data_IF_630728815456
#
_entry.id   IF_630728815456
#
_cell.length_a   1.000
_cell.length_b   1.000
_cell.length_c   1.000
_cell.angle_alpha   90.00
_cell.angle_beta   90.00
_cell.angle_gamma   90.00
#
_symmetry.space_group_name_H-M   'P 1'
#
loop_
_entity.id
_entity.type
_entity.pdbx_description
1 polymer ?
#
# COMPACT_ATOMS: atom_id res chain seq x y z
N UNK A 1 -40.88 -66.29 -70.40
CA UNK A 1 -41.83 -65.36 -69.00
C UNK A 1 -40.99 -65.34 -67.83
N UNK A 2 -40.67 -64.01 -67.45
CA UNK A 2 -39.60 -64.07 -66.91
C UNK A 2 -40.02 -64.08 -65.41
N UNK A 3 -39.29 -65.02 -64.36
CA UNK A 3 -39.54 -64.74 -63.22
C UNK A 3 -38.66 -64.00 -62.27
N UNK A 4 -39.06 -62.60 -61.53
CA UNK A 4 -38.20 -62.27 -60.84
C UNK A 4 -38.10 -62.87 -59.41
N UNK A 5 -36.93 -63.23 -58.69
CA UNK A 5 -36.39 -63.20 -57.42
C UNK A 5 -36.22 -62.20 -56.83
N UNK A 6 -36.79 -62.21 -55.53
CA UNK A 6 -36.53 -60.94 -54.71
C UNK A 6 -35.73 -61.72 -53.59
N UNK A 7 -34.72 -61.33 -53.42
CA UNK A 7 -33.67 -61.16 -52.44
C UNK A 7 -33.91 -60.45 -51.19
N UNK A 8 -34.52 -60.59 -50.15
CA UNK A 8 -34.45 -59.54 -48.77
C UNK A 8 -33.15 -60.03 -48.03
N UNK A 9 -31.88 -59.00 -48.18
CA UNK A 9 -30.80 -59.30 -47.52
C UNK A 9 -31.21 -58.63 -46.01
N UNK A 10 -31.40 -59.34 -44.86
CA UNK A 10 -31.49 -59.30 -43.08
C UNK A 10 -29.97 -58.39 -42.77
N UNK A 11 -30.07 -56.62 -42.19
CA UNK A 11 -28.85 -56.35 -42.15
C UNK A 11 -29.39 -56.23 -40.39
N UNK A 12 -28.26 -56.76 -39.78
CA UNK A 12 -28.40 -56.75 -38.29
C UNK A 12 -27.27 -56.06 -38.06
N UNK A 13 -28.00 -54.90 -37.30
CA UNK A 13 -27.37 -53.57 -36.95
C UNK A 13 -26.91 -54.08 -35.29
N UNK A 14 -25.64 -54.18 -35.34
CA UNK A 14 -25.21 -54.20 -34.01
C UNK A 14 -24.68 -52.84 -33.58
N UNK A 15 -25.60 -52.32 -32.66
CA UNK A 15 -25.93 -51.52 -32.04
C UNK A 15 -24.21 -51.73 -30.95
N UNK A 16 -23.21 -51.26 -31.16
CA UNK A 16 -22.34 -50.82 -30.12
C UNK A 16 -22.21 -49.95 -29.50
N UNK A 17 -22.67 -49.99 -28.16
CA UNK A 17 -23.31 -48.55 -27.26
C UNK A 17 -21.30 -48.70 -26.46
N UNK A 18 -21.01 -47.54 -27.22
CA UNK A 18 -19.44 -46.51 -26.58
C UNK A 18 -20.24 -46.26 -25.82
N UNK A 19 -20.06 -46.27 -24.47
CA UNK A 19 -20.10 -45.55 -23.10
C UNK A 19 -18.68 -44.43 -23.46
N UNK A 20 -18.98 -43.59 -23.68
CA UNK A 20 -17.75 -42.57 -23.69
C UNK A 20 -17.65 -42.22 -22.51
N UNK A 21 -17.10 -42.50 -21.49
CA UNK A 21 -16.32 -41.79 -20.43
C UNK A 21 -15.80 -40.32 -20.48
N UNK A 22 -16.14 -39.36 -20.67
CA UNK A 22 -16.09 -38.49 -20.91
C UNK A 22 -15.31 -37.90 -19.36
N UNK A 23 -13.81 -38.37 -19.64
CA UNK A 23 -12.90 -37.64 -18.61
C UNK A 23 -12.91 -36.19 -18.33
N UNK A 24 -13.66 -35.74 -17.89
CA UNK A 24 -14.13 -34.08 -17.14
C UNK A 24 -12.58 -34.02 -17.12
N UNK A 25 -11.76 -33.54 -17.40
CA UNK A 25 -10.41 -33.02 -17.25
C UNK A 25 -10.67 -31.98 -16.42
N UNK A 26 -9.94 -31.85 -15.12
CA UNK A 26 -9.90 -31.42 -14.04
C UNK A 26 -8.79 -29.99 -14.10
N UNK A 27 -9.81 -28.83 -15.00
CA UNK A 27 -9.02 -27.73 -14.79
C UNK A 27 -8.35 -27.78 -13.71
N UNK A 28 -6.25 -27.70 -13.32
CA UNK A 28 -5.96 -27.50 -12.23
C UNK A 28 -6.51 -26.22 -12.28
N UNK A 29 -7.09 -25.14 -11.55
CA UNK A 29 -7.20 -23.99 -11.00
C UNK A 29 -5.72 -23.69 -10.64
N UNK A 30 -5.03 -23.36 -12.19
CA UNK A 30 -3.85 -22.34 -11.36
C UNK A 30 -4.18 -21.41 -10.38
N UNK A 31 -3.23 -21.25 -9.65
CA UNK A 31 -2.99 -20.51 -8.40
C UNK A 31 -3.29 -19.19 -9.31
N UNK A 32 -4.07 -18.04 -8.33
CA UNK A 32 -4.20 -16.91 -9.17
C UNK A 32 -2.25 -16.18 -9.56
N UNK A 33 -2.12 -15.40 -10.29
CA UNK A 33 -0.89 -14.75 -10.52
C UNK A 33 -0.85 -13.91 -9.04
N UNK A 34 0.71 -14.03 -8.77
CA UNK A 34 0.95 -13.21 -7.79
C UNK A 34 0.99 -11.86 -8.08
N UNK A 35 0.32 -10.67 -7.70
CA UNK A 35 0.91 -9.34 -7.99
C UNK A 35 2.37 -8.61 -7.96
N UNK A 36 3.03 -8.66 -8.42
CA UNK A 36 4.50 -8.22 -8.26
C UNK A 36 4.14 -6.03 -7.68
N UNK A 37 5.08 -6.07 -6.22
CA UNK A 37 4.73 -5.01 -5.52
C UNK A 37 6.50 -4.81 -5.10
N UNK A 38 6.32 -3.31 -4.93
CA UNK A 38 7.19 -2.75 -4.28
C UNK A 38 6.86 -2.16 -3.09
N UNK A 39 6.64 -2.43 -1.65
CA UNK A 39 6.58 -1.97 -0.79
C UNK A 39 7.20 -0.47 -0.04
N UNK A 40 7.24 0.86 -0.17
CA UNK A 40 7.58 1.85 0.12
C UNK A 40 7.27 2.14 1.67
N UNK A 41 7.70 2.37 2.26
CA UNK A 41 7.55 2.47 3.51
C UNK A 41 8.18 3.14 4.58
N UNK A 42 7.58 4.64 5.61
CA UNK A 42 8.37 5.09 6.99
C UNK A 42 8.04 4.15 7.88
N UNK A 43 7.94 2.85 8.36
CA UNK A 43 7.32 1.86 9.30
C UNK A 43 8.13 2.22 10.73
N UNK A 44 7.59 1.50 11.72
CA UNK A 44 7.60 2.17 12.49
C UNK A 44 7.66 0.22 13.54
N UNK A 45 7.52 0.71 15.26
CA UNK A 45 7.59 -0.72 15.85
C UNK A 45 6.36 -1.36 15.51
N UNK A 46 5.38 -0.79 15.05
CA UNK A 46 3.88 -1.61 14.94
C UNK A 46 2.87 -0.35 15.14
N UNK A 47 2.86 -0.60 13.35
CA UNK A 47 2.07 0.74 13.21
C UNK A 47 1.09 0.03 11.85
N UNK A 48 0.62 0.91 11.20
CA UNK A 48 -0.49 1.09 9.57
C UNK A 48 0.69 -0.05 8.90
N UNK A 49 1.47 0.76 8.51
CA UNK A 49 2.71 -0.25 7.84
C UNK A 49 3.06 -1.78 8.01
N UNK A 50 3.15 -1.72 9.54
CA UNK A 50 3.20 -3.26 10.01
C UNK A 50 2.12 -3.59 9.57
N UNK A 51 1.30 -3.19 10.22
CA UNK A 51 -0.21 -4.36 9.65
C UNK A 51 -0.39 -4.66 7.91
N UNK A 52 -0.36 -3.77 7.17
CA UNK A 52 -0.22 -4.09 6.22
C UNK A 52 0.67 -4.78 5.43
N UNK A 53 2.20 -4.65 5.87
CA UNK A 53 2.63 -5.70 5.20
C UNK A 53 2.48 -7.11 5.29
N UNK A 54 2.04 -7.26 7.26
CA UNK A 54 1.68 -8.58 7.55
C UNK A 54 0.68 -9.26 6.42
N UNK A 55 -0.34 -8.17 6.18
CA UNK A 55 -1.58 -8.90 5.94
C UNK A 55 -0.93 -8.89 3.95
N UNK A 56 -0.27 -8.26 3.88
CA UNK A 56 0.55 -8.99 2.27
C UNK A 56 1.29 -10.21 2.18
N UNK A 57 1.92 -9.98 3.06
CA UNK A 57 2.68 -11.67 3.73
C UNK A 57 2.11 -12.86 3.64
N UNK A 58 0.63 -12.73 4.81
CA UNK A 58 -0.73 -13.62 5.11
C UNK A 58 -1.47 -14.19 3.81
N UNK A 59 -1.71 -12.98 3.30
CA UNK A 59 -2.29 -13.56 1.87
C UNK A 59 -2.34 -14.11 0.43
N UNK A 60 -0.55 -14.24 0.48
CA UNK A 60 0.21 -15.20 -0.28
C UNK A 60 -0.46 -14.76 -1.97
N UNK A 61 -0.77 -13.55 -1.80
CA UNK A 61 -1.15 -12.74 -3.29
C UNK A 61 -0.34 -12.04 -3.87
N UNK A 62 0.88 -11.73 -3.05
CA UNK A 62 1.75 -10.55 -3.32
C UNK A 62 3.16 -11.11 -3.92
N UNK A 63 3.83 -10.95 -4.83
CA UNK A 63 5.42 -10.92 -4.78
C UNK A 63 6.09 -9.90 -4.89
N UNK A 64 6.67 -10.03 -3.66
CA UNK A 64 6.84 -8.90 -3.00
C UNK A 64 8.53 -8.58 -3.14
N UNK A 65 8.47 -8.08 -4.56
CA UNK A 65 10.16 -7.42 -4.96
C UNK A 65 11.06 -7.18 -4.16
N UNK A 66 10.79 -6.53 -3.05
CA UNK A 66 11.26 -5.50 -1.78
C UNK A 66 10.87 -4.79 -1.20
N UNK A 67 11.65 -4.27 -0.09
CA UNK A 67 10.72 -3.14 0.62
C UNK A 67 11.83 -2.30 0.39
N UNK A 68 11.52 -1.21 0.56
CA UNK A 68 11.64 0.27 0.54
C UNK A 68 11.73 1.12 1.18
N UNK A 69 12.34 1.86 2.49
CA UNK A 69 12.50 2.26 3.72
C UNK A 69 12.62 3.79 3.16
N UNK A 70 11.69 4.63 3.65
CA UNK A 70 11.95 6.17 3.48
C UNK A 70 11.59 7.10 4.35
N UNK A 71 12.26 8.77 4.66
CA UNK A 71 12.01 9.15 5.63
C UNK A 71 10.34 9.43 6.19
N UNK A 72 9.85 9.95 7.21
CA UNK A 72 8.58 10.00 7.55
C UNK A 72 8.14 9.85 8.74
N UNK A 73 6.87 9.38 9.29
CA UNK A 73 6.90 9.05 10.77
C UNK A 73 8.59 8.78 11.74
N UNK A 74 9.41 8.05 11.27
CA UNK A 74 10.46 7.65 11.54
C UNK A 74 11.70 7.85 11.11
N UNK A 75 12.54 8.46 11.11
CA UNK A 75 14.12 8.21 10.51
C UNK A 75 14.47 6.96 9.60
N UNK A 76 14.71 7.01 8.43
CA UNK A 76 15.33 5.78 7.95
C UNK A 76 15.58 4.88 8.04
N UNK A 77 16.88 5.01 8.92
CA UNK A 77 17.49 4.38 9.79
C UNK A 77 16.56 3.56 10.35
N UNK A 78 15.55 4.14 11.79
CA UNK A 78 14.63 3.31 12.10
C UNK A 78 13.55 2.67 11.33
N UNK A 79 13.48 2.99 10.42
CA UNK A 79 11.96 2.44 9.45
C UNK A 79 12.86 0.96 8.91
N UNK A 80 14.16 0.85 8.35
CA UNK A 80 14.90 0.12 8.08
C UNK A 80 15.13 -0.84 9.36
N UNK A 81 15.43 -0.59 10.65
CA UNK A 81 16.22 -1.37 11.52
C UNK A 81 14.35 -2.53 11.98
N UNK A 82 13.38 -1.35 11.99
CA UNK A 82 11.84 -2.14 12.16
C UNK A 82 10.91 -3.24 11.45
N UNK A 83 11.54 -2.19 9.87
CA UNK A 83 11.17 -3.52 8.64
C UNK A 83 11.95 -4.82 8.55
N UNK A 84 13.32 -4.36 8.81
CA UNK A 84 14.33 -6.42 9.21
C UNK A 84 13.47 -7.11 9.95
N UNK A 85 13.54 -6.25 11.15
CA UNK A 85 13.28 -6.99 12.03
C UNK A 85 11.35 -7.28 12.24
N UNK A 86 10.86 -6.89 11.54
CA UNK A 86 9.49 -7.35 10.92
C UNK A 86 9.50 -8.39 10.23
N UNK A 87 9.99 -8.54 9.27
CA UNK A 87 10.09 -9.86 8.18
C UNK A 87 11.09 -11.14 8.94
N UNK A 88 12.02 -10.80 10.12
CA UNK A 88 12.60 -11.99 11.00
C UNK A 88 11.72 -12.63 11.60
N UNK A 89 10.76 -11.51 12.47
CA UNK A 89 9.33 -11.97 13.04
C UNK A 89 8.08 -12.49 12.20
N UNK A 90 8.19 -12.85 11.12
CA UNK A 90 7.44 -13.31 9.90
C UNK A 90 7.84 -13.96 9.28
N UNK A 91 9.61 -14.74 9.62
CA UNK A 91 10.09 -15.34 8.91
C UNK A 91 10.50 -15.68 7.46
N UNK A 92 10.48 -14.27 6.94
CA UNK A 92 10.37 -13.66 5.64
C UNK A 92 11.68 -12.96 5.36
N UNK A 93 12.77 -13.46 6.05
CA UNK A 93 13.90 -12.71 5.55
C UNK A 93 14.59 -13.11 4.33
N UNK A 94 14.00 -13.35 3.50
CA UNK A 94 14.14 -13.50 2.20
C UNK A 94 13.68 -12.31 1.20
N UNK A 95 13.07 -11.53 2.11
CA UNK A 95 12.41 -10.42 0.88
C UNK A 95 13.58 -9.76 1.41
N UNK A 96 14.41 -8.79 0.08
CA UNK A 96 15.02 -7.49 0.11
C UNK A 96 14.93 -6.22 0.92
N UNK A 97 15.38 -5.76 1.38
CA UNK A 97 15.04 -4.11 2.31
C UNK A 97 15.76 -3.32 1.93
N UNK A 98 15.90 -2.09 1.27
CA UNK A 98 16.55 -1.10 0.70
C UNK A 98 16.05 0.29 1.49
N UNK A 99 17.38 0.69 2.23
CA UNK A 99 17.59 1.95 2.80
C UNK A 99 17.29 2.60 1.35
N UNK A 100 16.82 3.88 1.48
CA UNK A 100 16.27 5.10 0.65
C UNK A 100 16.58 6.50 1.29
N UNK A 101 15.68 7.40 0.93
CA UNK A 101 15.75 8.53 1.11
C UNK A 101 15.91 9.07 2.64
N UNK A 102 16.70 9.58 3.72
CA UNK A 102 16.69 10.04 4.78
C UNK A 102 16.23 11.47 5.12
N UNK A 103 15.65 11.99 3.84
CA UNK A 103 15.27 13.45 4.17
C UNK A 103 14.66 13.92 2.87
N UNK A 104 13.14 14.89 2.83
CA UNK A 104 12.23 15.38 2.02
C UNK A 104 13.49 16.56 1.20
N UNK A 105 13.14 16.08 -0.41
CA UNK A 105 13.49 17.01 -1.22
C UNK A 105 14.06 18.50 -0.84
N UNK A 106 13.25 18.88 0.42
CA UNK A 106 13.38 20.04 0.47
C UNK A 106 14.25 20.25 1.90
N UNK A 107 14.71 19.13 2.33
CA UNK A 107 15.48 18.97 3.49
C UNK A 107 14.71 18.53 4.65
N UNK A 108 15.50 18.92 5.97
CA UNK A 108 15.06 18.70 7.47
C UNK A 108 13.54 20.37 7.50
N UNK A 109 12.48 19.47 8.17
CA UNK A 109 11.72 21.06 8.38
C UNK A 109 11.81 21.63 9.43
N UNK A 110 12.64 21.13 10.54
CA UNK A 110 12.80 22.40 11.78
C UNK A 110 13.07 23.50 11.23
N UNK A 111 14.10 23.78 10.62
CA UNK A 111 14.43 25.22 10.34
C UNK A 111 13.16 25.98 9.38
N UNK A 112 12.59 25.68 8.94
CA UNK A 112 11.47 25.90 8.71
C UNK A 112 10.24 26.37 9.84
N UNK A 113 10.21 25.92 10.52
CA UNK A 113 9.22 25.56 11.64
C UNK A 113 9.44 26.12 12.49
N UNK A 114 10.72 26.30 12.95
CA UNK A 114 11.84 27.87 13.80
C UNK A 114 11.73 29.34 13.19
N UNK A 115 11.46 29.11 11.83
CA UNK A 115 11.80 30.33 11.41
C UNK A 115 10.23 31.07 10.98
N UNK A 116 9.59 30.20 11.53
CA UNK A 116 7.45 30.44 11.25
C UNK A 116 7.46 30.66 10.12
N UNK A 117 7.89 29.59 9.05
CA UNK A 117 7.81 29.82 7.51
C UNK A 117 7.00 28.55 7.71
N UNK A 118 7.05 27.25 8.30
CA UNK A 118 6.06 26.12 8.27
C UNK A 118 5.12 26.76 9.79
N UNK A 119 3.70 26.59 9.61
CA UNK A 119 2.83 27.15 10.85
C UNK A 119 2.04 25.81 11.14
N UNK A 120 1.06 25.68 12.03
CA UNK A 120 0.18 24.92 12.05
C UNK A 120 -0.21 23.67 12.72
N UNK A 121 0.92 23.21 12.65
CA UNK A 121 1.52 21.55 13.36
C UNK A 121 0.27 21.17 14.14
N UNK A 122 -0.50 20.37 14.29
CA UNK A 122 -1.51 19.67 14.81
C UNK A 122 -0.81 18.22 15.32
N UNK A 123 -0.38 17.56 14.43
CA UNK A 123 0.43 16.41 14.35
C UNK A 123 1.77 16.57 14.59
N UNK A 124 2.57 15.23 14.28
CA UNK A 124 4.22 15.36 14.25
C UNK A 124 4.96 15.40 13.46
N UNK A 125 6.25 15.86 13.98
CA UNK A 125 7.05 16.48 12.94
C UNK A 125 7.57 14.94 12.20
N UNK A 126 8.70 15.71 11.05
CA UNK A 126 8.96 14.19 10.51
C UNK A 126 10.05 13.64 11.32
N UNK A 127 9.74 12.17 11.43
CA UNK A 127 11.12 11.09 12.78
C UNK A 127 10.58 11.31 14.12
N UNK A 128 9.57 12.18 14.56
CA UNK A 128 8.90 12.25 15.80
C UNK A 128 8.58 11.02 16.52
N UNK A 129 8.25 9.60 16.01
CA UNK A 129 8.42 8.86 16.86
C UNK A 129 9.74 7.68 17.10
N UNK A 130 10.67 8.04 16.32
CA UNK A 130 12.19 7.98 16.33
C UNK A 130 12.58 8.45 17.43
N UNK A 131 12.52 9.67 18.11
CA UNK A 131 12.89 10.67 18.82
C UNK A 131 14.39 11.59 18.26
N UNK A 132 15.52 11.65 18.97
CA UNK A 132 16.79 12.28 17.28
C UNK A 132 16.96 11.04 16.75
N UNK A 133 17.66 11.59 15.77
CA UNK A 133 17.78 10.87 14.42
C UNK A 133 18.90 9.78 15.10
N UNK A 134 18.60 8.65 14.80
CA UNK A 134 20.09 7.92 14.57
C UNK A 134 21.51 7.72 13.85
N UNK A 135 22.35 7.15 14.29
CA UNK A 135 23.82 7.71 13.44
C UNK A 135 23.40 6.29 12.39
N UNK A 136 22.65 5.70 12.95
CA UNK A 136 22.61 3.98 11.74
C UNK A 136 21.45 3.18 12.51
N UNK A 137 21.07 1.88 11.40
CA UNK A 137 20.02 1.13 11.94
C UNK A 137 20.23 0.32 13.30
N UNK A 138 21.17 0.48 13.15
CA UNK A 138 21.42 -0.64 14.75
C UNK A 138 22.03 0.50 15.71
N UNK A 139 21.57 1.77 15.58
CA UNK A 139 22.03 3.06 17.25
C UNK A 139 20.79 3.64 17.16
N UNK A 140 19.58 2.95 17.01
CA UNK A 140 18.50 3.54 17.66
C UNK A 140 18.59 4.36 19.33
N UNK A 141 18.27 5.06 19.24
CA UNK A 141 17.91 6.09 20.80
C UNK A 141 17.23 5.49 21.87
N UNK A 142 16.42 4.83 21.38
CA UNK A 142 16.08 3.50 22.65
C UNK A 142 16.08 1.97 22.10
N UNK A 143 16.65 1.71 22.72
CA UNK A 143 16.20 -0.21 22.42
C UNK A 143 14.23 -0.17 22.11
N UNK A 144 14.74 -1.22 20.28
CA UNK A 144 13.41 -0.89 20.01
C UNK A 144 12.45 -2.51 20.69
N UNK A 145 11.47 -2.25 21.20
CA UNK A 145 10.56 -2.99 21.94
C UNK A 145 10.65 -4.92 21.54
N UNK A 146 10.55 -4.82 20.17
CA UNK A 146 10.70 -5.76 19.47
C UNK A 146 12.13 -6.27 19.24
N UNK A 147 13.24 -5.80 19.87
CA UNK A 147 14.43 -5.75 19.36
C UNK A 147 15.26 -5.10 18.18
N UNK A 148 16.68 -5.34 18.23
CA UNK A 148 17.05 -5.11 16.89
C UNK A 148 16.88 -6.39 15.78
N UNK A 149 17.37 -5.74 14.44
CA UNK A 149 17.36 -6.88 13.35
C UNK A 149 18.81 -7.73 13.67
N UNK A 150 18.66 -8.85 13.06
CA UNK A 150 19.90 -10.00 13.21
C UNK A 150 20.37 -9.36 11.44
N UNK A 151 19.47 -9.57 10.67
CA UNK A 151 19.57 -9.39 9.34
C UNK A 151 19.75 -7.52 8.90
N UNK A 152 20.42 -7.54 7.30
CA UNK A 152 21.02 -6.34 7.12
C UNK A 152 20.18 -5.88 6.01
N UNK A 153 20.11 -4.63 5.81
CA UNK A 153 19.44 -4.02 4.74
C UNK A 153 20.60 -4.22 3.12
N UNK A 154 19.85 -4.38 2.47
CA UNK A 154 20.58 -5.07 0.91
C UNK A 154 21.81 -3.25 0.62
N UNK A 155 22.79 -3.84 -0.10
CA UNK A 155 23.73 -3.05 -0.67
C UNK A 155 22.96 -2.02 -1.87
N UNK A 156 23.31 -0.84 -1.92
CA UNK A 156 22.69 -0.02 -2.88
C UNK A 156 21.32 1.03 -2.23
N UNK A 157 21.23 1.33 -2.55
CA UNK A 157 19.70 2.40 -2.56
C UNK A 157 18.58 2.43 -3.22
N UNK A 158 17.73 2.31 -2.24
CA UNK A 158 16.13 2.17 -2.75
C UNK A 158 15.67 2.75 -4.01
N UNK A 159 15.87 3.81 -4.48
CA UNK A 159 15.65 4.62 -5.59
C UNK A 159 16.48 3.98 -6.74
N UNK A 160 17.43 3.42 -6.96
CA UNK A 160 18.18 2.50 -7.46
C UNK A 160 17.48 0.95 -8.04
N UNK A 161 17.44 0.17 -6.82
CA UNK A 161 16.55 -0.75 -6.60
C UNK A 161 14.63 -0.48 -7.48
N UNK A 162 14.12 0.21 -7.24
CA UNK A 162 12.78 0.84 -7.79
C UNK A 162 13.04 0.82 -9.31
N UNK A 163 14.14 1.44 -9.70
CA UNK A 163 14.33 1.40 -11.34
C UNK A 163 14.79 0.37 -11.79
N UNK A 164 15.14 -0.66 -10.93
CA UNK A 164 15.80 -2.23 -11.61
C UNK A 164 15.09 -3.13 -11.66
N UNK A 165 13.78 -2.59 -10.72
CA UNK A 165 12.70 -3.89 -10.51
C UNK A 165 11.59 -3.75 -11.57
N UNK A 166 11.53 -2.18 -11.71
CA UNK A 166 10.21 -1.80 -13.04
C UNK A 166 10.96 -1.94 -14.29
N UNK A 167 12.36 -1.89 -14.58
CA UNK A 167 13.15 -2.09 -15.89
C UNK A 167 13.00 -3.73 -16.08
N UNK A 168 13.27 -4.29 -15.22
CA UNK A 168 13.22 -5.71 -15.25
C UNK A 168 11.79 -6.76 -15.20
N UNK A 169 10.62 -5.90 -14.64
CA UNK A 169 8.87 -6.08 -15.09
C UNK A 169 8.18 -5.22 -15.92
N UNK A 170 8.67 -4.85 -16.53
CA UNK A 170 8.16 -3.55 -17.49
C UNK A 170 6.33 -4.01 -17.33
N UNK A 171 5.53 -3.23 -17.04
CA UNK A 171 4.07 -3.24 -16.96
C UNK A 171 3.77 -3.96 -15.92
N UNK A 172 4.38 -4.86 -14.84
CA UNK A 172 3.95 -5.49 -14.07
C UNK A 172 3.62 -5.05 -12.66
N UNK A 173 4.73 -4.39 -12.10
CA UNK A 173 5.29 -3.66 -10.89
C UNK A 173 3.91 -2.83 -10.75
N UNK A 174 3.66 -3.07 -9.36
CA UNK A 174 2.74 -1.86 -8.57
C UNK A 174 3.77 -1.77 -7.35
N UNK A 175 3.80 0.20 -7.44
CA UNK A 175 4.52 0.68 -6.33
C UNK A 175 3.23 1.11 -4.82
N UNK A 176 3.61 0.12 -4.18
CA UNK A 176 2.89 0.56 -2.90
C UNK A 176 3.31 1.67 -2.11
N UNK A 177 2.72 3.23 -2.10
CA UNK A 177 3.88 3.90 -1.20
C UNK A 177 2.89 4.57 -0.31
N UNK A 178 2.97 4.27 0.77
CA UNK A 178 2.47 4.30 2.32
C UNK A 178 3.45 5.54 2.90
N UNK A 179 4.81 6.07 2.58
CA UNK A 179 5.14 6.95 3.34
C UNK A 179 5.65 8.65 2.57
N UNK A 180 6.48 8.99 2.79
CA UNK A 180 6.63 10.50 1.65
C UNK A 180 6.58 10.63 0.39
N UNK A 181 6.88 9.57 -0.34
CA UNK A 181 7.16 9.04 -1.56
C UNK A 181 8.25 9.72 -2.48
N UNK A 182 9.68 10.18 -1.50
CA UNK A 182 10.27 10.36 -1.62
C UNK A 182 11.42 9.78 -2.63
N UNK A 183 11.24 8.35 -2.31
CA UNK A 183 11.92 7.56 -2.83
C UNK A 183 11.65 7.76 -4.98
N UNK A 184 10.18 7.40 -4.58
CA UNK A 184 9.69 7.25 -5.92
C UNK A 184 10.20 8.49 -6.94
N UNK A 185 9.60 9.44 -6.31
CA UNK A 185 9.71 11.04 -6.90
C UNK A 185 11.29 10.81 -7.38
N UNK A 186 12.28 10.01 -6.56
CA UNK A 186 13.91 10.23 -6.82
C UNK A 186 14.17 9.60 -7.92
N UNK A 187 13.42 8.07 -8.10
CA UNK A 187 13.60 7.10 -9.11
C UNK A 187 13.06 7.74 -10.40
N UNK A 188 11.93 8.38 -10.17
CA UNK A 188 11.33 9.08 -11.51
C UNK A 188 12.16 10.21 -12.08
N UNK A 189 12.95 10.97 -11.42
CA UNK A 189 14.59 12.10 -11.90
C UNK A 189 15.12 11.56 -12.07
N UNK A 190 15.48 10.85 -11.43
CA UNK A 190 17.12 9.68 -12.00
C UNK A 190 16.84 8.90 -12.99
N UNK A 191 15.74 8.40 -13.51
CA UNK A 191 15.51 7.01 -13.87
C UNK A 191 13.53 7.72 -14.88
N UNK A 192 13.97 8.79 -15.53
CA UNK A 192 12.64 9.07 -16.08
C UNK A 192 12.05 8.26 -17.12
N UNK A 193 12.63 7.49 -17.72
CA UNK A 193 12.16 6.08 -18.44
C UNK A 193 11.10 4.83 -17.90
N UNK A 194 11.68 4.56 -16.50
CA UNK A 194 10.79 3.74 -15.60
C UNK A 194 9.04 4.59 -15.70
N UNK A 195 8.52 5.49 -15.63
CA UNK A 195 7.69 6.01 -15.90
C UNK A 195 6.27 5.30 -16.40
N UNK A 196 6.70 4.96 -18.01
CA UNK A 196 5.57 4.44 -18.59
C UNK A 196 5.59 3.02 -18.21
N UNK A 197 6.56 2.16 -17.76
CA UNK A 197 6.56 0.85 -17.03
C UNK A 197 6.41 0.43 -15.96
N UNK A 198 5.80 1.34 -15.00
CA UNK A 198 5.59 1.02 -13.84
C UNK A 198 3.86 0.43 -14.58
N UNK A 199 3.36 -0.79 -13.76
CA UNK A 199 1.65 -0.75 -13.87
C UNK A 199 1.07 0.44 -13.17
N UNK A 200 1.27 0.59 -11.59
CA UNK A 200 0.79 1.47 -11.12
C UNK A 200 1.27 2.27 -10.01
N UNK A 201 0.50 2.66 -9.58
CA UNK A 201 1.30 3.19 -8.06
C UNK A 201 0.00 3.74 -7.20
N UNK A 202 -0.18 3.28 -5.99
CA UNK A 202 -0.95 2.96 -4.92
C UNK A 202 -0.69 4.07 -4.02
N UNK A 203 -1.00 5.11 -3.66
CA UNK A 203 -0.61 5.99 -2.50
C UNK A 203 -1.41 6.04 -1.29
N UNK A 204 -0.88 5.94 0.07
CA UNK A 204 -1.41 6.19 1.41
C UNK A 204 -1.08 8.04 1.37
N UNK A 205 -1.83 8.72 1.47
CA UNK A 205 -1.74 10.07 1.28
C UNK A 205 -2.87 10.64 0.75
N UNK A 206 -2.83 12.01 1.52
CA UNK A 206 -3.24 13.38 1.30
C UNK A 206 -4.57 13.85 1.96
N UNK A 207 -4.86 15.11 2.03
CA UNK A 207 -6.63 15.01 2.41
C UNK A 207 -7.24 15.62 1.61
N UNK A 208 -8.08 15.29 1.01
CA UNK A 208 -8.85 15.97 -0.41
C UNK A 208 -9.94 16.74 0.02
N UNK A 209 -11.00 16.21 0.77
CA UNK A 209 -12.37 16.71 1.21
C UNK A 209 -12.75 16.60 2.73
N UNK A 210 -11.81 16.54 3.21
CA UNK A 210 -11.48 16.39 4.88
C UNK A 210 -10.46 17.02 5.05
N UNK A 211 -10.44 17.50 6.32
CA UNK A 211 -9.21 18.79 6.84
C UNK A 211 -7.96 17.85 7.22
N UNK A 212 -6.78 17.85 6.83
CA UNK A 212 -5.63 17.36 7.36
C UNK A 212 -5.44 16.35 9.07
N UNK A 213 -4.45 16.02 9.40
CA UNK A 213 -4.11 15.25 10.74
C UNK A 213 -2.91 15.92 11.16
N UNK A 214 -1.92 16.14 10.02
CA UNK A 214 -0.92 17.01 10.72
C UNK A 214 -0.48 18.30 10.37
N UNK A 215 -1.46 19.08 9.70
CA UNK A 215 -2.12 20.36 9.92
C UNK A 215 -3.42 20.19 9.83
N UNK A 216 -4.33 21.20 9.73
CA UNK A 216 -5.71 21.53 9.31
C UNK A 216 -5.60 21.41 8.05
N UNK A 217 -4.58 21.52 7.05
CA UNK A 217 -5.04 21.27 5.83
C UNK A 217 -4.14 20.30 4.94
N UNK A 218 -3.27 19.43 5.76
CA UNK A 218 -2.32 18.67 4.66
C UNK A 218 -2.60 17.76 5.68
N UNK A 219 -2.64 16.08 5.55
CA UNK A 219 -2.16 14.71 5.66
C UNK A 219 -0.23 14.56 6.07
N UNK A 220 -0.66 13.80 6.88
CA UNK A 220 1.70 13.96 7.20
C UNK A 220 2.03 13.19 6.04
N UNK A 221 1.98 12.28 5.38
CA UNK A 221 2.69 11.69 4.59
C UNK A 221 3.28 12.70 3.06
N UNK A 222 1.65 13.05 2.91
CA UNK A 222 2.32 14.01 1.99
C UNK A 222 2.54 15.77 2.10
N UNK A 223 2.28 16.15 3.26
CA UNK A 223 3.05 17.12 4.41
C UNK A 223 4.48 17.20 4.49
N UNK A 224 4.93 15.69 4.58
CA UNK A 224 6.60 15.33 4.95
C UNK A 224 7.10 15.71 3.58
N UNK A 225 7.07 15.85 2.18
CA UNK A 225 7.55 15.94 1.31
C UNK A 225 6.58 15.95 0.16
N UNK A 226 6.09 17.55 0.36
CA UNK A 226 4.67 17.76 -1.07
C UNK A 226 5.90 17.75 -2.41
N UNK A 227 6.87 18.43 -2.39
CA UNK A 227 7.98 18.40 -3.79
C UNK A 227 8.10 16.97 -3.89
N UNK A 228 7.89 16.18 -3.29
CA UNK A 228 7.89 13.93 -3.86
C UNK A 228 6.78 14.30 -4.31
N UNK A 229 5.92 14.30 -3.81
CA UNK A 229 4.33 13.93 -4.49
C UNK A 229 4.13 14.81 -5.38
N UNK A 230 4.56 16.20 -5.10
CA UNK A 230 4.44 16.94 -6.54
C UNK A 230 4.95 16.36 -7.80
N UNK A 231 6.14 15.66 -7.98
CA UNK A 231 7.06 14.73 -8.83
C UNK A 231 6.06 13.62 -9.33
N UNK A 232 5.63 12.61 -8.32
CA UNK A 232 4.54 11.64 -8.32
C UNK A 232 3.50 12.09 -8.91
N UNK A 233 2.55 13.03 -8.45
CA UNK A 233 1.41 13.04 -9.33
C UNK A 233 1.54 13.51 -10.55
N UNK A 234 2.55 14.46 -11.29
CA UNK A 234 2.65 15.46 -12.21
C UNK A 234 3.43 14.20 -13.30
N UNK A 235 3.34 12.87 -13.21
CA UNK A 235 4.42 11.97 -13.77
C UNK A 235 3.35 11.10 -14.77
N UNK A 236 3.31 10.54 -16.10
CA UNK A 236 2.36 9.86 -16.78
C UNK A 236 2.73 9.00 -16.31
N UNK A 237 2.00 8.07 -15.39
CA UNK A 237 1.95 6.71 -14.72
C UNK A 237 0.96 6.14 -15.27
N UNK A 238 0.85 4.56 -15.67
CA UNK A 238 -0.32 4.35 -16.36
C UNK A 238 -1.30 4.10 -15.94
N UNK A 239 -1.21 4.62 -14.36
CA UNK A 239 -2.72 4.56 -13.29
C UNK A 239 -1.93 5.11 -11.73
N UNK A 240 -2.46 6.37 -11.23
CA UNK A 240 -2.16 6.34 -9.92
C UNK A 240 -3.84 6.16 -9.09
N UNK A 241 -3.62 5.44 -7.86
CA UNK A 241 -4.54 5.67 -7.13
C UNK A 241 -4.26 6.04 -5.80
N UNK A 242 -4.95 7.04 -5.32
CA UNK A 242 -4.77 7.46 -4.10
C UNK A 242 -6.15 7.03 -2.93
N UNK A 243 -5.34 6.63 -1.63
CA UNK A 243 -6.08 6.06 -0.49
C UNK A 243 -5.72 7.12 0.38
N UNK A 244 -6.79 8.24 0.07
CA UNK A 244 -6.77 9.32 1.16
C UNK A 244 -7.46 9.33 2.70
N UNK A 245 -7.18 10.21 3.35
CA UNK A 245 -7.35 10.42 4.89
C UNK A 245 -8.97 10.31 4.62
N UNK A 246 -9.39 10.75 3.73
CA UNK A 246 -10.99 10.67 3.48
C UNK A 246 -11.34 9.72 3.54
N UNK A 247 -10.95 8.51 3.20
CA UNK A 247 -11.73 7.12 3.37
C UNK A 247 -11.11 6.26 4.64
N UNK A 248 -9.35 6.58 4.74
CA UNK A 248 -8.87 5.63 6.36
C UNK A 248 -9.77 6.35 7.23
N UNK A 249 -9.74 7.26 7.38
CA UNK A 249 -10.64 8.15 8.66
C UNK A 249 -11.89 7.07 9.03
N UNK A 250 -12.14 6.33 8.08
CA UNK A 250 -13.89 5.52 8.46
C UNK A 250 -13.58 4.18 9.00
N UNK A 251 -12.45 3.57 8.77
CA UNK A 251 -11.59 2.26 9.69
C UNK A 251 -10.78 2.59 10.76
N UNK A 252 -11.86 1.48 11.52
CA UNK A 252 -10.93 1.83 12.86
C UNK A 252 -10.59 0.48 13.39
N UNK A 253 -9.74 0.38 14.17
CA UNK A 253 -10.20 -1.32 15.27
C UNK A 253 -10.55 -0.53 16.37
N UNK A 254 -11.37 -1.21 16.60
CA UNK A 254 -12.29 -0.78 17.70
C UNK A 254 -12.26 -2.08 18.69
N UNK A 255 -13.07 -2.01 20.10
CA UNK A 255 -13.24 -2.92 21.36
C UNK A 255 -13.27 -4.16 20.54
N UNK A 256 -14.65 -4.33 19.58
CA UNK A 256 -15.10 -5.23 18.89
C UNK A 256 -14.15 -6.24 17.96
N UNK A 257 -13.69 -5.19 17.65
CA UNK A 257 -12.08 -6.06 16.53
C UNK A 257 -10.75 -6.23 17.04
N UNK A 258 -10.57 -5.93 18.06
CA UNK A 258 -9.74 -6.57 19.47
C UNK A 258 -9.98 -7.91 19.95
N UNK A 259 -11.00 -7.69 19.74
CA UNK A 259 -11.74 -9.32 20.51
C UNK A 259 -12.10 -10.51 19.11
N UNK A 260 -12.40 -9.95 18.52
CA UNK A 260 -11.95 -10.77 17.19
C UNK A 260 -10.96 -11.42 17.01
N UNK A 261 -9.89 -10.20 17.37
CA UNK A 261 -8.67 -10.58 16.80
C UNK A 261 -7.61 -11.28 17.91
N UNK A 262 -8.65 -11.12 19.04
CA UNK A 262 -7.72 -12.22 20.33
C UNK A 262 -8.42 -13.33 20.16
N UNK A 263 -9.57 -13.39 19.74
CA UNK A 263 -10.23 -15.05 19.40
C UNK A 263 -9.14 -15.35 18.55
N UNK A 264 -8.56 -14.70 17.59
CA UNK A 264 -8.08 -15.86 16.72
C UNK A 264 -7.40 -16.85 16.48
N UNK A 265 -6.64 -17.87 15.79
CA UNK A 265 -5.68 -18.15 15.98
C UNK A 265 -4.22 -18.11 15.79
N UNK A 266 -3.37 -17.92 16.88
CA UNK A 266 -2.29 -17.06 17.21
C UNK A 266 -0.99 -17.14 15.84
N UNK A 267 -1.12 -16.20 15.30
CA UNK A 267 -0.24 -15.83 14.40
C UNK A 267 1.02 -15.21 14.83
N UNK A 268 1.80 -14.82 14.04
CA UNK A 268 3.28 -13.73 14.48
C UNK A 268 2.44 -12.12 14.25
N UNK A 269 1.37 -12.30 13.18
CA UNK A 269 0.95 -10.89 13.40
C UNK A 269 -0.31 -10.55 14.59
N UNK A 270 -0.71 -11.51 14.85
CA UNK A 270 -1.90 -11.20 15.68
C UNK A 270 -1.16 -11.61 17.28
N UNK A 271 0.11 -12.05 17.75
CA UNK A 271 0.94 -12.51 18.44
C UNK A 271 1.10 -10.84 19.00
N UNK A 272 1.99 -10.52 18.06
CA UNK A 272 2.49 -9.16 18.55
C UNK A 272 1.63 -7.82 18.36
N UNK A 273 0.02 -7.60 17.72
CA UNK A 273 -0.71 -7.10 18.01
C UNK A 273 -1.42 -7.21 19.61
N UNK A 274 -1.16 -8.23 19.99
CA UNK A 274 -1.80 -8.75 21.65
C UNK A 274 -0.90 -8.04 22.55
N UNK A 275 0.71 -8.29 22.06
CA UNK A 275 2.12 -7.92 22.99
C UNK A 275 1.97 -6.15 22.64
N UNK A 276 1.78 -5.18 21.86
CA UNK A 276 1.88 -3.98 21.24
C UNK A 276 0.40 -3.16 21.47
N UNK A 277 -0.54 -3.33 20.86
CA UNK A 277 -1.66 -2.97 20.95
C UNK A 277 -2.93 -3.15 21.91
N UNK A 278 -2.67 -4.30 22.08
CA UNK A 278 -3.96 -5.45 22.71
C UNK A 278 -4.09 -4.22 24.82
N UNK A 279 -3.01 -3.79 25.13
CA UNK A 279 -3.08 -3.24 26.53
C UNK A 279 -3.87 -2.14 26.64
N UNK A 280 -3.52 -1.46 25.19
CA UNK A 280 -4.76 -0.29 25.03
C UNK A 280 -5.83 -0.28 24.88
N UNK A 281 -6.53 -2.01 24.11
CA UNK A 281 -7.95 -1.94 23.88
C UNK A 281 -8.95 -2.72 24.95
N UNK A 282 -7.42 -3.23 26.36
CA UNK A 282 -8.28 -4.02 27.23
C UNK A 282 -8.07 -2.68 28.40
N UNK A 283 -7.19 -1.97 28.49
CA UNK A 283 -7.48 -0.91 29.68
C UNK A 283 -8.47 -0.20 29.08
N UNK A 284 -8.63 0.52 28.07
CA UNK A 284 -10.01 1.59 27.85
C UNK A 284 -10.95 0.35 26.25
N UNK A 285 -11.94 0.06 26.92
CA UNK A 285 -12.94 -0.12 25.93
C UNK A 285 -13.35 0.79 24.71
N UNK A 286 -13.18 2.32 24.75
CA UNK A 286 -13.19 3.03 24.35
C UNK A 286 -12.41 3.82 23.06
N UNK A 287 -10.81 3.17 23.40
CA UNK A 287 -9.73 3.08 22.82
C UNK A 287 -9.94 2.69 21.21
N UNK A 288 -9.55 3.39 20.20
CA UNK A 288 -9.56 2.92 18.72
C UNK A 288 -8.23 3.96 18.00
N UNK A 289 -8.21 2.63 17.06
CA UNK A 289 -7.29 2.89 16.57
C UNK A 289 -7.31 3.07 14.62
N UNK A 290 -7.19 4.05 13.93
CA UNK A 290 -7.43 4.59 13.01
C UNK A 290 -6.59 3.93 11.96
N UNK A 291 -6.88 2.59 10.61
CA UNK A 291 -6.29 1.95 9.72
C UNK A 291 -6.23 2.65 8.62
N UNK A 292 -4.44 3.39 7.79
CA UNK A 292 -4.45 4.16 6.92
C UNK A 292 -4.03 3.11 5.82
N UNK A 293 -2.45 2.56 5.97
CA UNK A 293 -1.73 2.25 5.19
C UNK A 293 -2.55 0.49 4.81
N UNK A 294 -3.32 -0.06 5.53
CA UNK A 294 -4.30 -1.17 5.65
C UNK A 294 -5.48 -1.03 3.97
N UNK A 295 -5.78 0.05 4.20
CA UNK A 295 -6.58 0.27 3.22
C UNK A 295 -6.17 0.02 1.96
N UNK A 296 -4.82 0.19 1.62
CA UNK A 296 -3.91 0.46 0.33
C UNK A 296 -3.83 -0.90 0.01
N UNK A 297 -3.53 -1.90 1.14
CA UNK A 297 -3.33 -3.39 0.49
C UNK A 297 -4.64 -4.03 0.28
N UNK A 298 -5.69 -3.91 1.09
CA UNK A 298 -7.07 -4.29 1.06
C UNK A 298 -7.81 -3.69 -0.78
N UNK A 299 -8.00 -2.87 -1.01
CA UNK A 299 -8.30 -2.52 -2.16
C UNK A 299 -7.28 -3.11 -3.47
N UNK A 300 -5.88 -3.95 -3.07
CA UNK A 300 -5.31 -4.35 -4.37
C UNK A 300 -5.88 -5.88 -3.69
N UNK A 301 -6.38 -6.66 -2.71
CA UNK A 301 -6.58 -7.91 -2.51
C UNK A 301 -8.66 -8.16 -2.80
N UNK A 302 -9.37 -7.17 -2.33
CA UNK A 302 -10.54 -7.47 -3.16
C UNK A 302 -10.85 -5.28 -2.92
N UNK A 303 -10.93 -4.60 -3.50
CA UNK A 303 -11.89 -3.49 -3.78
C UNK A 303 -13.29 -3.92 -3.66
N UNK A 304 -13.91 -4.79 -3.48
CA UNK A 304 -15.20 -4.57 -3.19
C UNK A 304 -15.80 -3.51 -1.72
N UNK A 305 -15.17 -3.42 -1.26
CA UNK A 305 -15.61 -2.50 0.09
C UNK A 305 -15.90 -1.03 -0.56
N UNK A 306 -14.95 -0.33 -1.49
CA UNK A 306 -14.78 0.67 -1.57
C UNK A 306 -16.36 1.33 -2.47
N UNK A 307 -16.74 2.03 -2.15
CA UNK A 307 -18.16 2.79 -2.17
C UNK A 307 -18.30 3.67 -3.05
N UNK A 308 -17.41 4.60 -3.11
CA UNK A 308 -17.24 5.86 -3.56
C UNK A 308 -15.51 6.11 -4.09
N UNK A 309 -15.43 6.24 -5.23
CA UNK A 309 -13.83 6.38 -6.14
C UNK A 309 -14.27 7.62 -7.49
N UNK A 310 -13.65 8.41 -7.41
CA UNK A 310 -13.92 9.71 -8.33
C UNK A 310 -12.34 9.91 -9.05
N UNK A 311 -12.45 9.89 -10.26
CA UNK A 311 -11.52 10.15 -10.94
C UNK A 311 -11.29 11.91 -10.87
N UNK A 312 -10.58 12.70 -10.57
CA UNK A 312 -10.29 13.89 -10.15
C UNK A 312 -8.31 14.33 -11.21
N UNK A 313 -8.43 15.30 -11.10
CA UNK A 313 -6.87 16.05 -11.23
C UNK A 313 -6.30 16.20 -9.94
N UNK A 314 -5.35 15.51 -9.77
CA UNK A 314 -4.59 16.32 -8.67
C UNK A 314 -3.57 17.17 -7.96
N UNK A 315 -3.16 18.34 -7.42
CA UNK A 315 -2.48 18.91 -7.58
C UNK A 315 -1.89 18.92 -5.73
N UNK A 316 -0.53 19.49 -5.40
CA UNK A 316 -0.51 19.46 -4.05
C UNK A 316 0.21 20.71 -3.79
N UNK A 317 0.04 21.80 -2.87
CA UNK A 317 0.59 22.78 -2.91
C UNK A 317 2.03 22.51 -1.89
N UNK A 318 2.81 23.56 -2.84
CA UNK A 318 4.53 23.20 -2.40
C UNK A 318 4.98 24.65 -1.48
N UNK A 319 3.61 25.86 -1.36
CA UNK A 319 4.21 26.72 -0.99
C UNK A 319 4.43 26.85 0.42
N UNK A 320 5.68 27.31 0.89
CA UNK A 320 5.98 27.40 2.60
C UNK A 320 4.48 28.35 3.27
N UNK A 321 3.93 27.59 4.55
CA UNK A 321 3.12 28.11 4.91
C UNK A 321 1.92 27.22 5.78
N UNK A 322 0.53 27.46 5.78
CA UNK A 322 -0.11 26.88 6.63
C UNK A 322 -0.72 25.94 5.65
N UNK A 323 -0.56 26.31 4.19
CA UNK A 323 -1.22 25.06 3.26
C UNK A 323 -0.25 24.17 2.74
N UNK A 324 1.23 24.05 2.94
CA UNK A 324 1.96 23.43 2.20
C UNK A 324 1.53 21.88 2.80
N UNK A 325 1.69 21.19 1.51
CA UNK A 325 1.51 19.82 1.74
C UNK A 325 -0.27 19.58 1.51
N UNK A 326 -0.90 20.61 1.47
CA UNK A 326 -2.73 20.24 0.85
C UNK A 326 -2.53 20.30 -0.32
N UNK A 327 -3.62 18.69 -0.47
CA UNK A 327 -4.11 18.19 -1.32
C UNK A 327 -4.96 18.73 -2.42
N UNK A 328 -5.08 19.14 -3.04
CA UNK A 328 -5.82 20.26 -3.99
C UNK A 328 -6.49 18.94 -5.25
N UNK A 329 -7.72 18.55 -4.94
CA UNK A 329 -8.70 17.80 -5.76
C UNK A 329 -9.18 18.72 -6.99
N UNK A 330 -9.44 18.60 -7.97
CA UNK A 330 -10.05 19.05 -9.20
C UNK A 330 -11.34 18.26 -9.73
N UNK A 331 -12.73 18.83 -9.76
CA UNK A 331 -13.62 18.17 -10.47
C UNK A 331 -13.87 18.99 -11.66
N UNK A 332 -13.71 18.43 -13.17
CA UNK A 332 -14.30 18.77 -14.01
C UNK A 332 -15.89 19.31 -13.81
N UNK A 333 -16.22 20.33 -14.47
CA UNK A 333 -17.57 21.12 -14.54
C UNK A 333 -18.38 20.24 -15.49
N UNK A 334 -18.91 19.43 -15.50
CA UNK A 334 -19.80 18.77 -16.76
C UNK A 334 -20.48 19.57 -17.79
N UNK A 335 -20.56 20.80 -17.18
CA UNK A 335 -21.76 22.04 -18.21
C UNK A 335 -20.84 22.54 -18.94
N UNK A 336 -19.40 22.90 -18.25
CA UNK A 336 -18.02 23.91 -18.92
C UNK A 336 -16.70 23.65 -18.80
N UNK A 337 -16.95 21.89 -20.07
CA UNK A 337 -15.55 21.64 -19.56
C UNK A 337 -14.65 22.17 -19.95
N UNK A 338 -14.40 23.28 -21.08
CA UNK A 338 -13.63 23.89 -21.71
C UNK A 338 -13.02 25.50 -20.93
N UNK A 339 -14.36 25.84 -19.65
CA UNK A 339 -14.08 26.75 -18.85
C UNK A 339 -12.62 26.54 -17.47
N UNK A 340 -12.17 25.27 -17.45
CA UNK A 340 -11.60 24.69 -16.41
C UNK A 340 -10.07 25.24 -16.61
N UNK A 341 -9.33 26.29 -15.90
CA UNK A 341 -7.98 26.43 -15.80
C UNK A 341 -7.79 25.95 -14.40
N UNK A 342 -6.62 24.56 -14.85
CA UNK A 342 -6.51 23.48 -13.76
C UNK A 342 -4.68 23.80 -14.13
N UNK A 343 -4.05 23.59 -13.14
CA UNK A 343 -2.84 23.03 -13.31
C UNK A 343 -2.17 22.50 -14.83
N UNK A 344 -1.50 22.52 -15.40
CA UNK A 344 -1.61 22.03 -17.38
C UNK A 344 -0.35 20.72 -16.98
N UNK A 345 0.05 20.70 -15.59
CA UNK A 345 0.61 19.51 -15.63
C UNK A 345 -0.39 18.33 -14.63
N UNK A 346 -0.80 18.74 -13.69
CA UNK A 346 -2.06 17.99 -13.20
C UNK A 346 -2.86 16.59 -13.66
N UNK A 347 -2.46 15.44 -13.51
CA UNK A 347 -2.70 14.41 -14.26
C UNK A 347 -4.27 14.22 -13.36
N UNK A 348 -5.43 13.45 -13.69
CA UNK A 348 -6.05 12.66 -13.66
C UNK A 348 -5.79 11.17 -12.86
N UNK A 349 -5.81 11.12 -11.85
CA UNK A 349 -5.78 9.42 -11.14
C UNK A 349 -7.05 9.28 -10.09
N UNK A 350 -6.89 8.44 -9.43
CA UNK A 350 -8.38 7.58 -9.05
C UNK A 350 -8.42 7.85 -7.64
N UNK A 351 -9.30 8.59 -6.96
CA UNK A 351 -9.70 9.14 -5.67
C UNK A 351 -10.51 8.13 -4.80
N UNK A 352 -10.17 7.29 -3.88
CA UNK A 352 -10.93 6.66 -2.92
C UNK A 352 -11.54 7.51 -2.02
N UNK A 353 -12.92 7.59 -1.78
CA UNK A 353 -13.15 8.63 -0.98
C UNK A 353 -14.29 8.06 0.10
N UNK A 354 -15.07 6.61 -0.02
CA UNK A 354 -16.10 6.03 0.59
C UNK A 354 -15.92 4.69 0.73
N UNK A 355 -16.11 4.21 1.60
CA UNK A 355 -16.48 2.41 1.76
C UNK A 355 -17.70 2.13 2.89
N UNK A 356 -18.00 0.92 2.49
CA UNK A 356 -18.40 -0.17 3.50
C UNK A 356 -17.86 -0.41 4.47
N UNK A 357 -17.32 -0.09 6.02
CA UNK A 357 -17.03 -0.29 6.68
C UNK A 357 -17.00 -1.28 7.13
N UNK A 358 -18.17 -2.01 7.17
CA UNK A 358 -18.95 -3.30 7.86
C UNK A 358 -17.98 -4.44 6.97
N UNK A 359 -18.10 -4.55 5.68
CA UNK A 359 -16.80 -5.36 4.99
C UNK A 359 -15.88 -4.89 5.03
N UNK A 360 -15.26 -3.68 5.09
CA UNK A 360 -14.03 -3.68 4.83
C UNK A 360 -12.85 -4.04 6.40
N UNK A 361 -13.64 -4.36 7.33
CA UNK A 361 -13.72 -4.46 9.16
C UNK A 361 -13.20 -6.00 8.58
N UNK A 362 -14.27 -6.54 8.20
CA UNK A 362 -13.88 -8.30 8.27
C UNK A 362 -13.25 -8.93 7.24
N UNK A 363 -12.57 -8.24 5.94
CA UNK A 363 -11.44 -7.86 5.23
C UNK A 363 -10.52 -7.93 5.86
N UNK A 364 -10.44 -6.94 6.88
CA UNK A 364 -9.24 -6.63 7.75
C UNK A 364 -8.98 -8.17 8.54
N UNK A 365 -9.70 -8.21 9.84
CA UNK A 365 -9.86 -9.44 10.34
C UNK A 365 -9.50 -10.24 9.66
N UNK A 366 -10.10 -10.83 9.12
CA UNK A 366 -9.82 -12.23 7.83
C UNK A 366 -8.02 -12.22 7.33
N UNK A 367 -7.21 -11.37 6.57
CA UNK A 367 -6.34 -10.96 6.24
C UNK A 367 -5.61 -11.25 6.89
N UNK A 368 -5.42 -10.23 8.33
CA UNK A 368 -4.77 -10.06 9.36
C UNK A 368 -3.96 -11.17 10.32
N UNK A 369 -5.28 -11.74 10.24
CA UNK A 369 -5.48 -13.05 11.11
C UNK A 369 -5.27 -14.33 10.57
N UNK A 370 -4.96 -14.71 9.41
CA UNK A 370 -5.48 -15.67 8.49
C UNK A 370 -3.97 -16.56 8.63
N UNK A 371 -3.23 -17.46 8.85
CA UNK A 371 -2.50 -18.51 8.92
C UNK A 371 -1.30 -18.03 7.53
N UNK A 372 -0.13 -17.51 7.23
CA UNK A 372 0.62 -17.11 6.05
C UNK A 372 0.55 -18.54 4.87
N UNK A 373 0.08 -18.01 3.30
CA UNK A 373 -0.01 -18.49 2.88
C UNK A 373 1.44 -18.68 1.98
N UNK A 374 1.77 -20.32 1.59
CA UNK A 374 2.97 -20.09 1.05
C UNK A 374 2.95 -19.90 -0.69
#
# INVERSE_FOLDING_TARGET
MKKRISITVLLAVCMLLVYGSSAKAAETETAPEKMKVIFDTDNGTFGDDTKALFMMLNSGRFDLLGITTVIGNNWVEASTAYTLRHLEIAGRTDIPVYMGMGEPLMGDHTPYLESGMLTGIVGGNIGYMAGPRPDSYLDLPEEPVIGYPQTKPQEGHAVDFIAEQVKKYPGEVTVICVGAGTNLAMAVKRYPEIVPLVKQVVYMGGAIDVPGNTTSAAEFNWWADPEAIKICLNSDFARQVIVPKDICSKARITYDTYEKIKAAPETYATKLFMEISGPNHENNPEYTNTLFDEVTVLYLLDPSFVTVSEERYLDIDTTMGMNYGRAIGYKTNPRRPDDFVINPQAKKVEVLLDMDVEHFMDLYVKYFTMQPQS
#
